data_IF_324244260156
#
_entry.id   IF_324244260156
#
_cell.length_a   1.000
_cell.length_b   1.000
_cell.length_c   1.000
_cell.angle_alpha   90.00
_cell.angle_beta   90.00
_cell.angle_gamma   90.00
#
_symmetry.space_group_name_H-M   'P 1'
#
loop_
_entity.id
_entity.type
_entity.pdbx_description
1 polymer ?
#
# COMPACT_ATOMS: atom_id res chain seq x y z
N UNK A 1 -9.96 23.80 -8.31
CA UNK A 1 -8.76 23.34 -8.56
C UNK A 1 -7.36 24.05 -9.02
N UNK A 2 -7.74 25.36 -9.80
CA UNK A 2 -6.75 25.53 -10.00
C UNK A 2 -5.96 26.35 -9.26
N UNK A 3 -6.06 26.48 -7.71
CA UNK A 3 -5.10 27.27 -6.71
C UNK A 3 -4.33 26.10 -6.53
N UNK A 4 -4.82 24.56 -6.57
CA UNK A 4 -4.33 23.49 -5.56
C UNK A 4 -3.12 23.24 -6.99
N UNK A 5 -3.48 23.65 -7.97
CA UNK A 5 -2.32 23.35 -9.14
C UNK A 5 -1.38 24.23 -9.18
N UNK A 6 -1.51 25.42 -8.99
CA UNK A 6 -0.64 26.36 -8.32
C UNK A 6 0.27 26.18 -7.57
N UNK A 7 -0.46 25.67 -5.97
CA UNK A 7 0.44 25.34 -5.40
C UNK A 7 1.61 24.27 -5.29
N UNK A 8 0.98 22.96 -6.05
CA UNK A 8 1.68 21.87 -6.11
C UNK A 8 2.96 21.90 -7.08
N UNK A 9 2.52 22.93 -8.47
CA UNK A 9 3.75 23.42 -9.05
C UNK A 9 4.78 24.45 -8.48
N UNK A 10 4.26 25.41 -7.53
CA UNK A 10 4.81 25.99 -6.55
C UNK A 10 5.59 25.03 -5.67
N UNK A 11 5.33 23.73 -5.49
CA UNK A 11 6.17 22.91 -4.27
C UNK A 11 7.17 22.13 -5.34
N UNK A 12 6.92 22.05 -6.08
CA UNK A 12 7.44 21.36 -7.01
C UNK A 12 8.56 21.87 -7.79
N UNK A 13 8.56 23.31 -8.09
CA UNK A 13 9.46 24.49 -8.81
C UNK A 13 10.07 24.89 -8.30
N UNK A 14 9.65 25.20 -7.13
CA UNK A 14 10.54 26.32 -6.25
C UNK A 14 11.94 25.81 -5.45
N UNK A 15 12.92 26.73 -5.16
CA UNK A 15 13.67 26.16 -4.57
C UNK A 15 13.52 25.72 -3.29
N UNK A 16 14.48 25.20 -2.01
CA UNK A 16 14.39 24.83 -0.77
C UNK A 16 14.42 25.81 -0.02
N UNK A 17 15.14 26.88 -0.56
CA UNK A 17 14.90 28.26 0.33
C UNK A 17 13.58 29.05 0.12
N UNK A 18 12.91 28.64 -0.91
CA UNK A 18 11.37 29.41 -0.40
C UNK A 18 10.61 29.39 0.37
N UNK A 19 9.88 30.05 1.04
CA UNK A 19 8.97 30.13 2.05
C UNK A 19 7.88 29.49 2.04
N UNK A 20 7.17 28.48 2.40
CA UNK A 20 6.43 28.18 2.10
C UNK A 20 5.28 28.99 3.39
N UNK A 21 3.88 29.46 2.64
CA UNK A 21 2.77 30.01 3.39
C UNK A 21 2.11 28.79 3.77
N UNK A 22 1.84 28.63 5.26
CA UNK A 22 0.92 27.43 5.81
C UNK A 22 -0.31 28.37 5.83
N UNK A 23 -1.48 27.60 6.13
CA UNK A 23 -3.01 28.32 6.46
C UNK A 23 -3.35 29.79 7.27
N UNK A 24 -2.44 29.38 8.39
CA UNK A 24 -2.19 30.47 9.39
C UNK A 24 -1.60 31.56 9.24
N UNK A 25 -1.03 31.50 8.13
CA UNK A 25 0.27 32.80 7.40
C UNK A 25 1.77 32.81 7.97
N UNK A 26 2.13 31.84 8.95
CA UNK A 26 3.32 31.48 9.43
C UNK A 26 4.29 31.10 7.77
N UNK A 27 5.12 31.26 7.68
CA UNK A 27 6.46 30.85 6.91
C UNK A 27 7.25 29.88 7.36
N UNK A 28 7.40 28.57 6.50
CA UNK A 28 7.99 27.67 6.78
C UNK A 28 9.24 27.66 5.82
N UNK A 29 10.82 27.36 6.27
CA UNK A 29 11.62 27.87 5.60
C UNK A 29 12.16 26.76 5.27
N UNK A 30 12.82 25.57 4.28
CA UNK A 30 13.04 24.33 4.42
C UNK A 30 14.70 24.70 4.14
N UNK A 31 15.27 23.92 5.32
CA UNK A 31 16.59 23.67 5.48
C UNK A 31 17.43 22.41 4.93
N UNK A 32 18.53 22.53 4.20
CA UNK A 32 19.02 20.92 3.84
C UNK A 32 19.45 20.71 5.22
N UNK A 33 19.28 19.18 5.55
CA UNK A 33 19.61 18.53 6.43
C UNK A 33 20.76 17.61 5.63
N UNK A 34 21.62 16.74 6.11
CA UNK A 34 22.52 16.31 5.61
C UNK A 34 23.06 15.40 6.43
N UNK A 35 22.66 14.92 7.54
CA UNK A 35 22.72 14.22 8.77
C UNK A 35 21.19 14.07 9.43
N UNK A 36 21.02 13.00 10.19
CA UNK A 36 20.00 12.42 10.67
C UNK A 36 20.05 13.23 11.85
N UNK A 37 21.05 13.14 12.68
CA UNK A 37 21.42 13.88 14.08
C UNK A 37 20.90 14.95 13.89
N UNK A 38 20.35 15.69 13.26
CA UNK A 38 20.20 17.51 13.11
C UNK A 38 18.99 17.38 12.38
N UNK A 39 18.54 16.55 12.77
CA UNK A 39 16.92 16.82 12.64
C UNK A 39 16.06 17.00 14.08
N UNK A 40 15.62 18.13 14.20
CA UNK A 40 14.83 18.20 15.67
C UNK A 40 14.07 17.66 15.88
N UNK A 41 13.56 16.35 14.89
CA UNK A 41 11.86 15.46 14.99
C UNK A 41 10.96 16.86 15.30
N UNK A 42 11.12 17.83 14.82
CA UNK A 42 9.92 18.72 14.95
C UNK A 42 9.51 19.11 13.30
N UNK A 43 10.09 19.31 12.23
CA UNK A 43 10.10 19.26 11.08
C UNK A 43 10.06 18.16 9.87
N UNK A 44 9.37 18.09 8.78
CA UNK A 44 9.46 17.09 7.72
C UNK A 44 10.79 17.28 7.48
N UNK A 45 10.93 15.72 7.03
CA UNK A 45 12.41 15.73 6.06
C UNK A 45 12.24 14.97 4.59
N UNK A 46 12.53 15.63 3.63
CA UNK A 46 12.62 15.23 2.73
C UNK A 46 13.99 14.31 1.81
N UNK A 47 13.77 13.35 1.84
CA UNK A 47 15.02 12.78 1.33
C UNK A 47 14.61 11.69 -0.22
N UNK A 48 15.64 11.39 -1.08
CA UNK A 48 15.63 10.72 -2.18
C UNK A 48 16.60 9.82 -2.05
N UNK A 49 16.09 8.24 -1.91
CA UNK A 49 17.17 7.45 -1.35
C UNK A 49 16.75 5.77 -1.77
N UNK A 50 17.42 4.79 -2.03
CA UNK A 50 16.79 3.42 -1.75
C UNK A 50 16.38 2.87 -0.97
N UNK A 51 15.15 2.66 -0.83
CA UNK A 51 14.09 2.34 0.73
C UNK A 51 14.68 0.98 1.46
N UNK A 52 15.32 0.16 0.51
CA UNK A 52 16.31 -1.01 0.90
C UNK A 52 17.46 -0.39 1.93
N UNK A 53 17.64 0.97 1.82
CA UNK A 53 18.96 1.52 2.68
C UNK A 53 18.55 2.64 3.30
N UNK A 54 17.71 2.40 4.41
CA UNK A 54 17.75 3.53 5.26
C UNK A 54 17.97 3.93 6.60
N UNK A 55 19.60 3.84 6.17
CA UNK A 55 21.21 3.93 6.93
C UNK A 55 21.00 5.67 7.93
N UNK A 56 20.02 6.50 7.07
CA UNK A 56 20.22 7.60 7.39
C UNK A 56 18.96 7.74 8.98
N UNK A 57 18.54 6.69 9.14
CA UNK A 57 17.11 6.48 9.84
C UNK A 57 17.54 5.37 11.25
N UNK A 58 17.68 6.12 12.56
CA UNK A 58 18.50 5.42 13.53
C UNK A 58 17.35 4.15 13.64
N UNK A 59 17.67 2.81 14.32
CA UNK A 59 17.10 1.79 14.35
C UNK A 59 15.74 1.80 15.38
N UNK A 60 14.58 1.51 15.31
CA UNK A 60 13.83 1.42 16.49
C UNK A 60 13.32 2.47 16.70
N UNK A 61 13.57 3.77 15.71
CA UNK A 61 12.86 5.26 15.86
C UNK A 61 11.85 5.49 15.60
N UNK A 62 11.61 4.79 14.65
CA UNK A 62 9.92 4.98 13.90
C UNK A 62 8.78 4.50 14.40
N UNK A 63 8.11 5.32 14.10
CA UNK A 63 6.53 4.51 15.20
C UNK A 63 5.51 4.15 14.11
N UNK A 64 5.85 4.80 13.01
CA UNK A 64 4.69 4.28 11.65
C UNK A 64 5.79 4.20 10.51
N UNK A 65 5.39 3.67 9.55
CA UNK A 65 5.78 3.31 7.90
C UNK A 65 4.65 3.32 7.46
N UNK A 66 4.22 4.54 6.77
CA UNK A 66 3.23 4.63 6.02
C UNK A 66 3.83 4.92 4.68
N UNK A 67 3.34 3.84 3.69
CA UNK A 67 3.70 4.03 2.01
C UNK A 67 2.60 3.22 1.62
N UNK A 68 2.61 3.36 -0.06
CA UNK A 68 2.14 2.80 -1.47
C UNK A 68 3.17 2.15 -2.18
N UNK A 69 3.51 0.86 -1.88
CA UNK A 69 4.61 0.03 -2.93
C UNK A 69 3.74 -0.46 -4.26
N UNK A 70 5.18 -0.43 -5.38
CA UNK A 70 4.76 -0.71 -6.27
C UNK A 70 3.83 -2.04 -6.23
N UNK A 71 2.97 -2.59 -6.70
CA UNK A 71 1.76 -3.49 -7.31
C UNK A 71 2.27 -4.53 -8.22
N UNK A 72 3.10 -5.59 -8.21
CA UNK A 72 3.09 -6.19 -9.37
C UNK A 72 3.50 -5.75 -10.38
N UNK A 73 2.94 -6.07 -11.32
CA UNK A 73 3.10 -5.25 -12.91
C UNK A 73 2.24 -4.66 -12.94
N UNK A 74 1.63 -3.60 -12.34
CA UNK A 74 0.57 -2.95 -12.47
C UNK A 74 1.11 -1.46 -13.37
N UNK A 75 2.07 -1.44 -12.87
CA UNK A 75 2.76 0.29 -13.44
C UNK A 75 4.13 0.32 -13.62
N UNK A 76 4.88 0.84 -14.58
CA UNK A 76 6.07 0.45 -14.84
C UNK A 76 6.78 2.66 -14.30
N UNK A 77 6.53 2.30 -13.14
CA UNK A 77 7.09 3.76 -12.31
C UNK A 77 7.79 4.77 -12.64
N UNK A 78 9.46 3.70 -13.09
CA UNK A 78 10.23 4.88 -13.75
C UNK A 78 9.97 4.99 -15.10
N UNK A 79 9.44 4.87 -16.12
CA UNK A 79 9.51 5.12 -17.24
C UNK A 79 8.15 6.15 -17.32
N UNK A 80 7.20 6.39 -16.04
CA UNK A 80 6.13 7.21 -16.42
C UNK A 80 6.85 8.37 -15.23
N UNK A 81 7.98 8.53 -14.47
CA UNK A 81 8.32 9.64 -12.91
C UNK A 81 9.51 10.30 -14.73
N UNK A 82 10.01 9.41 -15.68
CA UNK A 82 11.22 9.85 -15.85
C UNK A 82 10.45 11.88 -17.04
N UNK A 83 9.40 11.59 -16.89
CA UNK A 83 9.06 13.09 -17.69
C UNK A 83 8.67 14.20 -16.49
N UNK A 84 8.76 13.45 -15.18
CA UNK A 84 9.08 14.60 -14.11
C UNK A 84 10.52 14.64 -13.66
N UNK A 85 11.28 13.42 -13.62
CA UNK A 85 12.78 13.69 -13.13
C UNK A 85 13.71 14.66 -14.30
N UNK A 86 13.90 14.64 -15.66
CA UNK A 86 14.24 15.57 -16.06
C UNK A 86 14.07 17.08 -16.02
N UNK A 87 12.79 17.57 -15.26
CA UNK A 87 12.82 18.67 -14.92
C UNK A 87 13.52 18.49 -13.26
N UNK A 88 13.31 17.91 -12.58
CA UNK A 88 14.06 17.76 -11.43
C UNK A 88 15.53 17.71 -11.37
N UNK A 89 15.91 17.29 -12.43
CA UNK A 89 17.54 16.71 -12.45
C UNK A 89 18.29 18.36 -13.11
N UNK A 90 17.25 19.10 -13.22
CA UNK A 90 17.93 20.82 -14.01
C UNK A 90 18.27 21.02 -12.73
N UNK A 91 17.47 21.37 -11.69
CA UNK A 91 17.73 22.23 -10.52
C UNK A 91 18.83 21.49 -9.56
N UNK A 92 19.75 22.53 -9.02
CA UNK A 92 21.14 22.36 -8.56
C UNK A 92 20.20 21.78 -7.13
N UNK A 93 19.77 21.92 -6.75
CA UNK A 93 18.79 21.73 -5.05
C UNK A 93 18.11 19.72 -5.15
N UNK A 94 18.07 19.47 -6.56
CA UNK A 94 17.37 18.08 -6.77
C UNK A 94 18.79 17.23 -6.43
N UNK A 95 19.88 17.45 -7.10
CA UNK A 95 21.38 16.93 -7.10
C UNK A 95 21.55 16.68 -5.71
N UNK A 96 21.11 17.87 -4.90
CA UNK A 96 21.78 17.31 -3.44
C UNK A 96 21.07 16.53 -2.44
N UNK A 97 19.57 16.51 -3.08
CA UNK A 97 18.86 15.37 -2.60
C UNK A 97 18.55 14.34 -3.03
N UNK A 98 19.60 13.74 -4.14
CA UNK A 98 19.70 12.24 -4.84
C UNK A 98 19.23 12.16 -6.50
N UNK A 99 18.88 13.48 -7.05
CA UNK A 99 18.82 12.73 -8.56
C UNK A 99 19.84 13.73 -9.41
N UNK A 100 20.87 12.51 -8.73
CA UNK A 100 22.65 12.84 -9.52
C UNK A 100 22.17 12.43 -11.42
N UNK A 101 21.14 11.38 -11.46
CA UNK A 101 21.64 10.89 -13.00
C UNK A 101 19.99 11.40 -14.14
N UNK A 102 20.16 11.28 -15.09
CA UNK A 102 19.64 12.49 -16.10
C UNK A 102 18.46 11.50 -16.33
N UNK A 103 18.09 10.17 -16.00
CA UNK A 103 16.79 8.93 -16.15
C UNK A 103 16.76 8.69 -14.69
N UNK A 104 15.29 8.34 -14.52
CA UNK A 104 15.39 7.63 -13.02
C UNK A 104 15.72 5.73 -13.27
N UNK A 105 16.29 5.73 -11.82
CA UNK A 105 17.06 4.55 -12.20
C UNK A 105 16.26 2.94 -12.30
N UNK A 106 16.21 2.62 -13.55
CA UNK A 106 14.76 1.79 -13.79
C UNK A 106 15.92 0.43 -13.29
N UNK A 107 16.53 0.10 -13.24
CA UNK A 107 17.59 -1.19 -12.75
C UNK A 107 16.95 -1.68 -11.56
N UNK A 108 16.82 -0.48 -10.57
CA UNK A 108 17.09 -0.75 -9.65
C UNK A 108 14.96 -0.45 -9.25
N UNK A 109 14.44 -0.32 -9.73
CA UNK A 109 12.80 -0.31 -9.63
C UNK A 109 12.33 -1.71 -9.17
N UNK A 110 11.57 -1.77 -8.21
CA UNK A 110 11.20 -3.07 -7.64
C UNK A 110 9.85 -3.58 -8.00
N UNK A 111 9.52 -3.87 -9.39
CA UNK A 111 8.32 -4.66 -9.88
C UNK A 111 8.43 -5.55 -10.84
N UNK A 112 7.42 -6.22 -11.13
CA UNK A 112 7.54 -7.25 -12.18
C UNK A 112 7.53 -6.82 -13.72
N UNK A 113 8.39 -6.78 -14.16
CA UNK A 113 8.88 -6.93 -15.64
C UNK A 113 9.34 -7.92 -16.46
N UNK A 114 8.82 -8.73 -16.78
CA UNK A 114 9.56 -9.76 -17.86
C UNK A 114 10.15 -9.60 -18.91
N UNK A 115 10.15 -8.32 -19.73
CA UNK A 115 10.88 -7.39 -20.80
C UNK A 115 12.53 -7.39 -20.34
N UNK A 116 12.33 -6.87 -19.05
CA UNK A 116 13.42 -6.41 -18.19
C UNK A 116 13.80 -7.52 -17.22
N UNK A 117 13.66 -8.81 -17.48
CA UNK A 117 14.37 -10.27 -16.90
C UNK A 117 13.75 -9.84 -15.13
N UNK A 118 12.98 -9.21 -14.86
CA UNK A 118 12.12 -9.03 -13.28
C UNK A 118 10.91 -9.91 -13.36
N UNK A 119 11.03 -11.05 -12.60
CA UNK A 119 9.80 -11.82 -12.74
C UNK A 119 9.16 -11.57 -11.18
N UNK A 120 8.55 -12.66 -10.59
CA UNK A 120 7.99 -12.39 -9.71
C UNK A 120 9.05 -12.28 -8.14
N UNK A 121 10.05 -13.65 -8.37
CA UNK A 121 10.78 -13.72 -7.55
C UNK A 121 11.73 -12.31 -6.95
N UNK A 122 12.23 -11.96 -8.14
CA UNK A 122 13.04 -10.46 -8.44
C UNK A 122 12.15 -9.29 -7.29
N UNK A 123 10.82 -8.99 -7.67
CA UNK A 123 9.90 -8.32 -6.98
C UNK A 123 9.84 -8.86 -5.44
N UNK A 124 9.37 -9.78 -5.12
CA UNK A 124 9.44 -10.48 -4.18
C UNK A 124 10.60 -10.26 -3.02
N UNK A 125 11.62 -10.83 -3.40
CA UNK A 125 12.94 -10.22 -2.90
C UNK A 125 13.03 -8.82 -2.71
N UNK A 126 13.30 -7.74 -3.46
CA UNK A 126 13.13 -6.32 -3.29
C UNK A 126 12.37 -6.04 -2.19
N UNK A 127 11.18 -6.10 -2.23
CA UNK A 127 9.70 -6.23 -1.48
C UNK A 127 10.40 -6.29 0.24
N UNK A 128 10.74 -7.47 0.35
CA UNK A 128 11.35 -8.26 1.16
C UNK A 128 12.37 -7.53 1.69
N UNK A 129 13.44 -6.90 1.14
CA UNK A 129 14.56 -6.02 1.49
C UNK A 129 14.28 -4.94 2.19
N UNK A 130 13.15 -4.14 1.22
CA UNK A 130 12.47 -3.00 1.86
C UNK A 130 11.72 -2.74 2.83
N UNK A 131 10.86 -4.05 3.59
CA UNK A 131 10.37 -4.06 4.53
C UNK A 131 11.22 -4.90 5.66
N UNK A 132 12.29 -5.58 5.29
CA UNK A 132 13.18 -5.89 6.51
C UNK A 132 13.56 -4.47 7.26
N UNK A 133 14.15 -3.58 6.01
CA UNK A 133 15.07 -2.51 6.49
C UNK A 133 13.93 -1.22 7.42
N UNK A 134 12.57 -1.42 6.90
CA UNK A 134 11.23 -0.71 7.41
C UNK A 134 11.44 -1.24 9.08
N UNK A 135 11.46 -2.86 8.73
CA UNK A 135 11.08 -3.64 10.24
C UNK A 135 12.53 -3.01 11.42
N UNK A 136 13.72 -2.81 11.00
CA UNK A 136 14.66 -2.38 11.92
C UNK A 136 14.34 -1.05 12.29
N UNK A 137 14.17 -0.13 11.18
CA UNK A 137 13.68 0.90 12.03
C UNK A 137 12.50 1.09 12.72
N UNK A 138 11.62 0.62 12.57
CA UNK A 138 9.94 0.60 12.91
C UNK A 138 10.47 0.06 15.10
N UNK A 139 10.01 1.40 15.93
CA UNK A 139 9.64 0.54 17.39
C UNK A 139 9.01 -0.61 17.48
N UNK A 140 9.40 -1.25 18.74
CA UNK A 140 8.59 -2.80 18.71
C UNK A 140 6.79 -3.10 18.47
N UNK A 141 6.19 -1.53 19.32
CA UNK A 141 4.94 -1.45 19.03
C UNK A 141 4.68 -0.66 18.08
N UNK A 142 5.46 -0.42 16.68
CA UNK A 142 5.00 0.35 15.50
C UNK A 142 4.40 -0.35 14.78
N UNK A 143 4.34 0.11 13.68
CA UNK A 143 3.52 -0.33 12.47
C UNK A 143 4.15 0.22 11.38
N UNK A 144 4.15 -1.24 10.10
CA UNK A 144 4.19 -1.21 9.11
C UNK A 144 2.74 -1.18 8.03
N UNK A 145 1.67 0.67 7.69
CA UNK A 145 0.69 0.52 6.91
C UNK A 145 1.23 0.86 5.78
N UNK A 146 0.50 0.05 4.45
CA UNK A 146 0.57 0.84 3.05
C UNK A 146 -0.98 0.07 2.40
N UNK A 147 -0.82 0.86 1.28
CA UNK A 147 -1.87 0.42 0.26
C UNK A 147 -1.86 -0.65 -0.68
N UNK A 148 -2.42 -1.34 -0.93
CA UNK A 148 -2.50 -2.63 -1.51
C UNK A 148 -3.98 -3.20 -2.41
N UNK A 149 -3.84 -3.69 -3.72
CA UNK A 149 -4.79 -4.64 -4.46
C UNK A 149 -4.07 -5.05 -5.61
N UNK A 150 -4.34 -6.27 -5.79
CA UNK A 150 -4.24 -6.83 -6.83
C UNK A 150 -5.13 -7.64 -7.57
N UNK A 151 -5.19 -8.28 -8.91
CA UNK A 151 -6.24 -9.23 -9.03
C UNK A 151 -5.60 -10.44 -9.20
N UNK A 152 -4.11 -10.72 -9.03
CA UNK A 152 -3.39 -11.85 -8.80
C UNK A 152 -3.52 -12.27 -7.86
N UNK A 153 -3.27 -13.79 -7.50
CA UNK A 153 -2.90 -14.03 -6.20
C UNK A 153 -1.57 -14.32 -6.34
N UNK A 154 -0.98 -14.53 -7.52
CA UNK A 154 0.68 -14.29 -7.03
C UNK A 154 1.29 -13.33 -6.82
N UNK A 155 0.93 -12.28 -6.91
CA UNK A 155 0.95 -11.18 -6.41
C UNK A 155 0.63 -10.31 -4.57
N UNK A 156 -0.41 -10.92 -4.46
CA UNK A 156 -0.56 -11.32 -2.92
C UNK A 156 0.00 -12.32 -2.30
N UNK A 157 0.61 -12.96 -2.68
CA UNK A 157 1.11 -14.20 -1.93
C UNK A 157 2.75 -13.65 -1.88
N UNK A 158 3.05 -13.11 -3.21
CA UNK A 158 4.52 -12.16 -2.86
C UNK A 158 4.34 -11.21 -1.77
N UNK A 159 3.59 -10.29 -1.67
CA UNK A 159 3.77 -9.26 -0.74
C UNK A 159 3.67 -9.85 0.62
N UNK A 160 2.36 -11.01 0.57
CA UNK A 160 2.11 -11.77 2.01
C UNK A 160 3.75 -12.07 3.05
N UNK A 161 4.24 -13.21 1.75
CA UNK A 161 5.28 -13.41 1.67
C UNK A 161 6.46 -12.54 2.01
N UNK A 162 6.18 -11.39 1.80
CA UNK A 162 7.31 -10.52 2.37
C UNK A 162 7.39 -9.92 3.70
N UNK A 163 6.11 -9.69 3.73
CA UNK A 163 5.72 -9.20 4.87
C UNK A 163 6.10 -9.53 5.90
N UNK A 164 5.66 -11.31 6.16
CA UNK A 164 5.90 -12.44 7.32
C UNK A 164 7.48 -12.35 7.11
N UNK A 165 7.88 -12.74 6.03
CA UNK A 165 9.70 -12.99 5.91
C UNK A 165 10.29 -11.59 6.67
N UNK A 166 9.91 -10.40 6.47
CA UNK A 166 10.36 -9.63 7.15
C UNK A 166 10.19 -9.04 8.41
N UNK A 167 8.94 -9.90 8.77
CA UNK A 167 9.44 -9.99 10.45
C UNK A 167 7.73 -9.18 11.01
N UNK A 168 7.61 -8.69 10.16
CA UNK A 168 5.59 -8.49 10.39
C UNK A 168 4.69 -9.35 10.27
N UNK A 169 3.83 -9.26 10.82
CA UNK A 169 2.04 -9.52 10.65
C UNK A 169 1.24 -9.07 10.79
N UNK A 170 0.07 -9.12 9.09
CA UNK A 170 -0.56 -8.68 9.02
C UNK A 170 -1.80 -8.91 10.19
N UNK A 171 -1.96 -7.95 10.43
CA UNK A 171 -3.29 -7.69 11.78
C UNK A 171 -4.78 -7.13 11.32
N UNK A 172 -4.90 -6.09 10.09
CA UNK A 172 -5.93 -5.56 9.98
C UNK A 172 -5.90 -5.22 8.74
N UNK A 173 -7.07 -5.13 7.84
CA UNK A 173 -7.53 -4.43 6.55
C UNK A 173 -8.53 -3.78 6.62
N UNK A 174 -8.25 -2.49 5.62
CA UNK A 174 -9.36 -1.33 6.02
C UNK A 174 -9.47 -0.82 4.42
N UNK A 175 -10.38 -1.45 3.80
CA UNK A 175 -11.28 -1.36 2.87
C UNK A 175 -10.97 0.56 2.50
N UNK A 176 -10.86 1.09 1.43
CA UNK A 176 -10.74 2.35 1.36
C UNK A 176 -10.97 2.89 0.00
N UNK A 177 -11.31 4.05 -0.59
CA UNK A 177 -12.01 4.10 -1.84
C UNK A 177 -10.86 4.24 -2.57
N UNK A 178 -10.37 3.63 -3.68
CA UNK A 178 -9.49 4.55 -4.39
C UNK A 178 -9.80 5.16 -5.25
N UNK A 179 -8.60 5.87 -5.76
CA UNK A 179 -8.91 7.61 -6.83
C UNK A 179 -10.04 7.51 -7.51
N UNK A 180 -10.47 8.81 -7.52
CA UNK A 180 -11.97 9.25 -8.37
C UNK A 180 -11.59 8.67 -9.92
N UNK A 181 -12.74 7.71 -10.23
CA UNK A 181 -12.78 7.23 -11.63
C UNK A 181 -13.09 8.62 -12.86
N UNK A 182 -12.29 9.20 -12.52
CA UNK A 182 -12.84 10.27 -14.00
C UNK A 182 -11.68 9.69 -14.99
N UNK A 183 -11.14 9.04 -14.98
CA UNK A 183 -9.87 8.58 -15.62
C UNK A 183 -10.22 7.55 -16.95
N UNK A 184 -10.09 7.89 -18.56
CA UNK A 184 -10.32 7.21 -19.57
C UNK A 184 -10.11 5.54 -18.85
N UNK A 185 -9.49 5.05 -18.07
CA UNK A 185 -8.59 3.77 -17.97
C UNK A 185 -9.98 3.02 -16.89
N UNK A 186 -10.71 3.84 -16.18
CA UNK A 186 -11.35 3.33 -15.09
C UNK A 186 -12.79 2.63 -15.72
N UNK A 187 -13.19 2.90 -16.94
CA UNK A 187 -14.43 2.64 -17.50
C UNK A 187 -14.81 1.39 -17.48
N UNK A 188 -14.00 0.50 -17.26
CA UNK A 188 -13.54 -1.39 -17.63
C UNK A 188 -14.53 -1.84 -16.14
N UNK A 189 -15.79 -2.64 -16.48
CA UNK A 189 -16.72 -2.97 -15.31
C UNK A 189 -15.78 -4.42 -14.29
N UNK A 190 -14.64 -4.12 -15.01
CA UNK A 190 -13.45 -5.67 -13.70
C UNK A 190 -12.76 -4.35 -13.26
N UNK A 191 -12.65 -3.24 -13.06
CA UNK A 191 -11.68 -2.38 -12.72
C UNK A 191 -12.08 -2.49 -10.69
N UNK A 192 -10.61 -2.53 -9.91
CA UNK A 192 -10.54 -2.92 -8.55
C UNK A 192 -10.95 -1.47 -8.34
N UNK A 193 -11.59 -1.07 -7.06
CA UNK A 193 -12.14 0.23 -6.83
C UNK A 193 -11.84 0.42 -5.52
N UNK A 194 -11.92 -0.38 -4.94
CA UNK A 194 -11.05 -0.35 -3.11
C UNK A 194 -10.31 -1.06 -3.20
N UNK A 195 -9.02 0.15 -3.01
CA UNK A 195 -8.03 -0.18 -2.06
C UNK A 195 -7.79 -0.79 -0.87
N UNK A 196 -6.90 -1.59 -0.19
CA UNK A 196 -7.03 -1.97 1.09
C UNK A 196 -5.50 -0.98 1.82
N UNK A 197 -5.91 -0.55 2.76
CA UNK A 197 -4.80 -0.13 3.62
C UNK A 197 -4.46 -1.43 4.69
N UNK A 198 -3.58 -2.01 4.81
CA UNK A 198 -2.99 -2.90 5.15
C UNK A 198 -2.01 -2.56 6.27
N UNK A 199 -2.52 -2.93 7.60
CA UNK A 199 -1.68 -2.99 8.97
C UNK A 199 -0.83 -3.92 9.52
N UNK A 200 0.49 -3.92 9.47
CA UNK A 200 1.24 -4.78 9.89
C UNK A 200 1.57 -4.74 10.91
N UNK A 201 1.66 -5.29 12.22
CA UNK A 201 3.02 -5.21 13.38
C UNK A 201 3.59 -5.77 13.20
N UNK A 202 5.12 -5.13 14.02
CA UNK A 202 6.39 -6.18 14.18
C UNK A 202 5.94 -7.30 14.74
N UNK A 203 6.67 -8.57 15.10
CA UNK A 203 6.48 -9.63 15.31
C UNK A 203 7.57 -9.37 16.61
N UNK A 204 7.43 -9.47 17.84
CA UNK A 204 8.62 -8.88 19.01
C UNK A 204 9.22 -10.54 19.06
N UNK A 205 9.16 -11.66 19.02
CA UNK A 205 9.23 -12.99 18.60
C UNK A 205 9.44 -13.88 17.35
N UNK A 206 10.45 -13.74 16.40
CA UNK A 206 10.53 -14.45 15.04
C UNK A 206 11.12 -16.30 15.75
N UNK A 207 11.06 -16.26 17.22
CA UNK A 207 11.47 -17.51 17.19
C UNK A 207 10.38 -18.32 18.46
N UNK A 208 9.39 -18.00 18.34
CA UNK A 208 8.18 -18.39 18.67
C UNK A 208 7.49 -19.99 17.52
N UNK A 209 7.83 -20.83 17.63
CA UNK A 209 7.68 -22.16 16.57
C UNK A 209 6.34 -21.56 15.75
N UNK A 210 6.29 -21.39 14.71
CA UNK A 210 4.69 -21.96 13.79
C UNK A 210 4.06 -22.89 13.95
N UNK A 211 3.28 -22.18 14.27
CA UNK A 211 1.74 -23.39 14.77
C UNK A 211 1.31 -23.96 13.10
N UNK A 212 1.30 -25.56 13.37
CA UNK A 212 1.05 -26.18 11.76
C UNK A 212 -0.38 -26.13 11.70
N UNK A 213 -0.32 -25.80 10.54
CA UNK A 213 -2.03 -25.34 9.62
C UNK A 213 -2.86 -26.97 10.10
N UNK A 214 -3.96 -26.59 10.36
CA UNK A 214 -5.01 -28.06 10.09
C UNK A 214 -6.11 -27.61 9.15
N UNK A 215 -6.70 -28.11 8.88
CA UNK A 215 -7.79 -27.82 8.39
C UNK A 215 -8.75 -27.49 9.43
N UNK A 216 -9.50 -27.42 10.44
CA UNK A 216 -9.81 -26.72 11.08
C UNK A 216 -9.69 -25.22 11.52
N UNK A 217 -8.02 -24.87 11.45
CA UNK A 217 -7.46 -23.70 11.28
C UNK A 217 -7.98 -22.91 10.56
N UNK A 218 -8.02 -23.63 8.88
CA UNK A 218 -7.94 -22.68 7.57
C UNK A 218 -9.77 -22.73 7.78
N UNK A 219 -10.68 -23.91 8.42
CA UNK A 219 -12.22 -23.19 7.96
C UNK A 219 -12.67 -22.12 9.08
N UNK A 220 -11.68 -22.23 10.22
CA UNK A 220 -11.88 -20.89 11.37
C UNK A 220 -11.69 -19.88 10.28
N UNK A 221 -10.50 -19.69 9.53
CA UNK A 221 -10.40 -18.75 9.30
C UNK A 221 -11.15 -17.99 7.83
N UNK A 222 -11.69 -19.15 7.26
CA UNK A 222 -12.63 -19.11 6.15
C UNK A 222 -14.25 -18.23 6.94
N UNK A 223 -14.27 -18.99 7.64
CA UNK A 223 -15.67 -18.69 8.58
C UNK A 223 -15.73 -16.96 9.17
N UNK A 224 -14.50 -16.87 9.50
CA UNK A 224 -13.98 -15.35 10.05
C UNK A 224 -14.52 -13.95 8.95
N UNK A 225 -13.99 -14.83 7.85
CA UNK A 225 -13.20 -14.44 6.99
C UNK A 225 -15.02 -13.51 6.43
N UNK A 226 -15.71 -14.73 6.08
CA UNK A 226 -16.93 -14.95 5.52
C UNK A 226 -18.25 -13.73 6.51
N UNK A 227 -17.52 -13.90 8.07
CA UNK A 227 -18.57 -12.47 8.73
C UNK A 227 -18.14 -11.39 8.59
N UNK A 228 -16.35 -11.17 8.38
CA UNK A 228 -16.02 -10.02 8.23
C UNK A 228 -17.01 -9.45 7.35
N UNK A 229 -16.50 -10.19 5.66
CA UNK A 229 -17.44 -9.93 4.10
C UNK A 229 -18.61 -9.47 4.63
N UNK A 230 -19.09 -10.09 5.38
CA UNK A 230 -20.67 -9.48 5.35
C UNK A 230 -21.20 -8.35 5.87
N UNK A 231 -20.10 -8.00 7.31
CA UNK A 231 -20.74 -7.24 8.37
C UNK A 231 -19.86 -5.82 7.10
N UNK A 232 -18.92 -6.25 6.34
CA UNK A 232 -18.38 -4.72 5.09
C UNK A 232 -19.20 -4.25 4.38
N UNK A 233 -20.44 -5.86 3.45
CA UNK A 233 -20.42 -5.42 2.87
C UNK A 233 -22.10 -4.90 3.22
N UNK A 234 -22.10 -5.22 4.19
CA UNK A 234 -24.18 -4.37 5.01
C UNK A 234 -23.48 -2.89 5.17
N UNK A 235 -22.35 -2.70 5.41
CA UNK A 235 -21.84 -1.01 6.19
C UNK A 235 -21.73 -0.42 4.29
N UNK A 236 -21.04 -1.18 3.15
CA UNK A 236 -21.13 -0.18 1.93
C UNK A 236 -22.26 -0.41 1.53
N UNK A 237 -23.70 -1.04 2.02
CA UNK A 237 -25.03 -1.22 1.51
C UNK A 237 -25.77 0.12 2.08
N UNK A 238 -25.24 0.47 3.81
CA UNK A 238 -25.81 1.79 4.01
C UNK A 238 -25.45 2.84 3.67
N UNK A 239 -24.42 2.78 3.08
CA UNK A 239 -23.58 3.97 2.38
C UNK A 239 -23.47 4.66 1.22
N UNK A 240 -24.51 3.16 0.43
CA UNK A 240 -25.00 2.64 -1.32
C UNK A 240 -23.42 2.91 -1.85
N UNK A 241 -22.31 2.03 -1.22
CA UNK A 241 -20.70 2.11 -2.12
C UNK A 241 -21.68 1.00 -2.66
N UNK A 242 -20.67 1.65 -3.74
CA UNK A 242 -20.88 0.36 -5.10
C UNK A 242 -19.33 -0.42 -5.03
N UNK A 243 -19.75 -1.70 -4.89
CA UNK A 243 -18.46 -2.58 -5.59
C UNK A 243 -18.15 -3.73 -5.99
N UNK A 244 -17.08 -4.77 -6.63
CA UNK A 244 -17.16 -5.33 -7.51
C UNK A 244 -16.95 -6.59 -7.16
N UNK A 245 -16.88 -7.71 -7.85
CA UNK A 245 -15.96 -9.19 -7.28
C UNK A 245 -14.61 -9.17 -7.20
N UNK A 246 -13.93 -8.49 -7.85
CA UNK A 246 -12.79 -7.82 -7.53
C UNK A 246 -12.01 -7.57 -6.39
N UNK A 247 -13.30 -6.19 -5.74
CA UNK A 247 -13.30 -5.59 -4.63
C UNK A 247 -13.44 -6.66 -3.55
N UNK A 248 -14.33 -7.58 -3.67
CA UNK A 248 -14.77 -8.03 -2.80
C UNK A 248 -13.48 -9.05 -2.57
N UNK A 249 -13.34 -9.84 -3.37
CA UNK A 249 -12.21 -11.00 -3.28
C UNK A 249 -10.48 -10.51 -2.50
N UNK A 250 -10.16 -9.00 -3.14
CA UNK A 250 -9.27 -8.42 -2.45
C UNK A 250 -9.53 -8.25 -0.99
N UNK A 251 -10.53 -7.80 -0.45
CA UNK A 251 -11.34 -7.93 1.13
C UNK A 251 -10.98 -9.36 1.35
N UNK A 252 -11.52 -10.42 0.80
CA UNK A 252 -11.31 -11.30 1.18
C UNK A 252 -10.05 -12.45 1.64
N UNK A 253 -9.07 -11.70 0.69
CA UNK A 253 -7.73 -12.03 0.51
C UNK A 253 -7.16 -12.26 1.39
N UNK A 254 -7.42 -10.43 2.08
CA UNK A 254 -6.62 -9.40 3.17
C UNK A 254 -7.35 -10.39 4.43
N UNK A 255 -8.00 -10.32 5.12
CA UNK A 255 -9.07 -10.89 5.83
C UNK A 255 -8.54 -12.24 6.26
N UNK A 256 -8.67 -13.27 5.31
CA UNK A 256 -8.21 -14.20 5.38
C UNK A 256 -6.66 -14.81 6.13
N UNK A 257 -5.75 -13.83 5.62
CA UNK A 257 -4.65 -14.17 5.63
C UNK A 257 -3.76 -13.28 7.08
N UNK A 258 -4.68 -11.92 7.44
CA UNK A 258 -4.80 -11.48 8.49
C UNK A 258 -5.32 -12.69 9.75
N UNK A 259 -6.55 -13.51 9.61
CA UNK A 259 -6.90 -14.58 10.19
C UNK A 259 -6.01 -15.72 10.71
N UNK A 260 -5.25 -16.03 9.41
CA UNK A 260 -4.05 -16.74 9.61
C UNK A 260 -3.02 -16.58 9.96
N UNK A 261 -2.70 -15.23 9.73
CA UNK A 261 -1.25 -14.75 10.40
C UNK A 261 -0.26 -15.17 9.64
N UNK A 262 1.10 -15.60 10.61
CA UNK A 262 2.52 -15.76 9.60
C UNK A 262 1.99 -17.63 9.41
N UNK A 263 1.70 -18.38 10.44
CA UNK A 263 1.40 -19.91 10.33
C UNK A 263 1.22 -20.27 8.48
N UNK A 264 0.57 -19.40 8.48
CA UNK A 264 0.61 -19.88 6.60
C UNK A 264 1.76 -20.46 5.80
N UNK A 265 2.96 -19.84 6.85
CA UNK A 265 4.39 -19.87 6.24
C UNK A 265 4.84 -21.31 7.03
N UNK A 266 4.53 -22.04 7.45
CA UNK A 266 4.70 -23.16 8.58
C UNK A 266 5.54 -23.87 7.74
N UNK A 267 4.92 -24.53 6.92
CA UNK A 267 5.70 -25.59 6.04
C UNK A 267 4.50 -25.95 4.35
N UNK A 268 5.32 -26.37 3.42
CA UNK A 268 5.13 -26.68 2.17
C UNK A 268 3.61 -27.15 2.21
N UNK A 269 2.87 -28.11 2.98
CA UNK A 269 1.55 -28.81 3.04
C UNK A 269 0.77 -28.53 3.46
N UNK A 270 0.76 -27.54 4.47
CA UNK A 270 0.21 -26.54 5.09
C UNK A 270 -0.25 -25.38 4.19
N UNK A 271 0.82 -24.77 3.37
CA UNK A 271 0.62 -24.18 2.04
C UNK A 271 -0.40 -24.11 0.64
N UNK A 272 -0.17 -25.48 0.64
CA UNK A 272 -1.79 -25.96 -0.25
C UNK A 272 -1.97 -26.20 0.52
N UNK A 273 -2.76 -26.73 1.51
CA UNK A 273 -4.11 -26.64 2.43
C UNK A 273 -4.59 -25.12 2.10
N UNK A 274 -3.87 -24.62 2.43
CA UNK A 274 -4.50 -23.16 2.95
C UNK A 274 -5.00 -22.78 1.86
N UNK A 275 -4.08 -22.04 0.48
CA UNK A 275 -4.60 -21.89 -1.01
C UNK A 275 -5.95 -22.76 -1.44
N UNK A 276 -5.32 -24.20 -1.67
CA UNK A 276 -6.93 -24.56 -1.81
C UNK A 276 -8.28 -24.54 -1.35
N UNK A 277 -8.17 -24.14 -0.04
CA UNK A 277 -9.57 -23.79 0.37
C UNK A 277 -9.59 -22.39 0.01
N UNK A 278 -8.30 -21.49 0.32
CA UNK A 278 -8.99 -20.32 -0.15
C UNK A 278 -9.52 -19.74 -1.66
N UNK A 279 -8.84 -20.86 -2.63
CA UNK A 279 -9.12 -20.55 -3.85
C UNK A 279 -10.62 -21.07 -4.09
N UNK A 280 -11.66 -22.03 -3.66
CA UNK A 280 -12.12 -22.39 -3.45
C UNK A 280 -13.52 -21.64 -3.27
N UNK A 281 -13.20 -20.94 -1.41
CA UNK A 281 -13.80 -19.95 -1.31
C UNK A 281 -13.63 -18.51 -2.19
N UNK A 282 -12.52 -18.29 -3.01
CA UNK A 282 -13.01 -16.94 -3.89
C UNK A 282 -13.64 -17.50 -5.16
N UNK A 283 -13.97 -18.80 -5.27
CA UNK A 283 -14.62 -18.99 -6.86
C UNK A 283 -15.87 -18.87 -6.13
N UNK A 284 -16.08 -18.95 -5.08
CA UNK A 284 -17.49 -19.03 -4.44
C UNK A 284 -18.44 -17.96 -3.80
N UNK A 285 -17.63 -16.53 -4.29
CA UNK A 285 -17.42 -15.72 -3.05
C UNK A 285 -18.62 -14.43 -3.84
N UNK A 286 -19.51 -14.70 -4.84
CA UNK A 286 -20.35 -14.01 -5.23
C UNK A 286 -21.76 -15.08 -4.86
N UNK A 287 -21.59 -16.09 -3.86
CA UNK A 287 -23.23 -16.54 -3.23
C UNK A 287 -22.54 -16.53 -1.76
N UNK A 288 -21.19 -15.68 -1.25
CA UNK A 288 -21.44 -15.25 -0.27
C UNK A 288 -21.75 -13.89 0.23
N UNK A 289 -21.43 -13.37 -1.26
CA UNK A 289 -22.10 -11.45 -1.13
C UNK A 289 -23.91 -11.72 -1.10
N UNK A 290 -24.26 -13.42 -1.66
CA UNK A 290 -25.94 -13.43 -1.43
C UNK A 290 -26.68 -12.19 -2.22
N UNK A 291 -27.58 -11.53 -1.79
CA UNK A 291 -28.45 -10.71 -1.63
C UNK A 291 -27.74 -9.25 -2.07
N UNK A 292 -26.93 -8.49 -2.06
CA UNK A 292 -26.24 -7.76 -1.99
C UNK A 292 -25.69 -7.55 -2.97
N UNK A 293 -26.09 -6.20 -3.85
CA UNK A 293 -26.22 -5.95 -4.92
C UNK A 293 -24.55 -5.50 -5.31
N UNK A 294 -24.34 -6.87 -5.92
CA UNK A 294 -22.62 -6.44 -6.88
C UNK A 294 -23.27 -5.44 -8.21
N UNK A 295 -22.54 -4.04 -7.99
CA UNK A 295 -22.71 -3.39 -8.86
C UNK A 295 -22.50 -3.69 -10.16
N UNK A 296 -23.20 -3.32 -11.45
CA UNK A 296 -22.52 -3.29 -12.45
C UNK A 296 -22.48 -1.82 -13.34
N UNK A 297 -22.89 -0.76 -12.37
CA UNK A 297 -22.51 0.47 -12.87
C UNK A 297 -22.44 1.36 -11.93
N UNK A 298 -21.01 2.45 -11.89
CA UNK A 298 -21.08 3.06 -10.36
C UNK A 298 -21.27 4.96 -10.68
N UNK A 299 -22.34 5.00 -9.70
CA UNK A 299 -22.31 6.88 -9.98
C UNK A 299 -21.55 7.05 -8.75
N UNK A 300 -20.96 8.16 -8.86
CA UNK A 300 -20.07 9.03 -8.23
C UNK A 300 -20.50 9.20 -6.37
N UNK A 301 -20.96 8.41 -5.84
CA UNK A 301 -21.80 8.74 -4.40
C UNK A 301 -20.50 9.08 -3.46
N UNK A 302 -19.41 8.50 -3.17
CA UNK A 302 -18.61 9.28 -2.27
C UNK A 302 -18.17 11.15 -2.26
N UNK A 303 -18.89 11.53 -3.29
CA UNK A 303 -19.06 13.23 -3.38
C UNK A 303 -20.23 13.73 -2.83
N UNK A 304 -20.66 13.37 -2.74
CA UNK A 304 -21.94 13.31 -2.17
C UNK A 304 -21.85 13.09 -0.31
N UNK A 305 -21.23 11.70 -0.26
CA UNK A 305 -21.63 11.34 1.10
C UNK A 305 -19.79 12.73 1.93
N UNK A 306 -19.46 13.33 1.32
CA UNK A 306 -18.09 13.53 1.64
C UNK A 306 -18.72 14.93 1.99
N UNK A 307 -19.95 15.73 0.77
CA UNK A 307 -20.11 17.30 1.44
C UNK A 307 -21.59 16.92 2.34
N UNK A 308 -22.13 15.73 2.13
CA UNK A 308 -23.11 15.59 3.73
C UNK A 308 -22.33 15.44 5.18
N UNK A 309 -20.49 14.97 5.02
CA UNK A 309 -20.17 14.42 6.42
C UNK A 309 -19.45 15.84 6.80
N UNK A 310 -18.85 16.27 5.85
CA UNK A 310 -18.56 17.53 6.39
C UNK A 310 -18.87 19.17 5.69
N UNK A 311 -20.02 18.97 5.28
CA UNK A 311 -21.07 20.12 5.32
C UNK A 311 -20.51 21.47 4.46
N UNK A 312 -19.54 20.50 3.43
CA UNK A 312 -19.13 21.12 2.63
C UNK A 312 -20.39 22.24 1.48
N UNK A 313 -21.27 23.11 1.59
CA UNK A 313 -21.83 23.46 1.03
C UNK A 313 -21.18 24.25 0.03
N UNK A 314 -21.12 24.70 -1.51
CA UNK A 314 -20.35 25.18 -2.54
C UNK A 314 -19.72 26.34 -1.85
#
# INVERSE_FOLDING_TARGET
>A
LHLSLRRQRQMCIRDRYDSIQVENGDTVEAIPVTDYANIDGKHPVLRCSDSRKLDFIPDESVDMVLTDPPYGANVMYSELIDFFHVWNYQSSIAKEIGFTEPVSPKTEEIIVNPIAGKDFEYYQTGITAVFTECHKKVKKDGYLVFSFHDKSLDSWLAILESIYSAGFCLKKCYPVQAETRTGAHTSNKNSIGIDLMLVCQKVSELSSPMTIITEEIVENAIATTRDFLISTLEKFQKVEAEFTVPDIQNIAIAEFFSALGRNYLSDMTSKHLVLSKLQIFLDNIEEVAGDFEITKKRNGWWSELYRQKWNINN
#
